data_IF_403965418068
#
_entry.id   IF_403965418068
#
_cell.length_a   1.000
_cell.length_b   1.000
_cell.length_c   1.000
_cell.angle_alpha   90.00
_cell.angle_beta   90.00
_cell.angle_gamma   90.00
#
_symmetry.space_group_name_H-M   'P 1'
#
loop_
_entity.id
_entity.type
_entity.pdbx_description
1 polymer ?
#
# COMPACT_ATOMS: atom_id res chain seq x y z
N UNK A 1 -24.63 30.89 9.86
CA UNK A 1 -23.48 30.00 9.30
C UNK A 1 -22.37 30.34 9.42
N UNK A 2 -21.92 29.75 10.65
CA UNK A 2 -20.59 30.06 10.58
C UNK A 2 -20.09 29.38 9.92
N UNK A 3 -18.68 30.16 9.78
CA UNK A 3 -17.37 29.99 8.75
C UNK A 3 -16.50 28.22 9.12
N UNK A 4 -17.01 27.09 8.76
CA UNK A 4 -16.23 26.27 8.80
C UNK A 4 -14.84 25.81 8.47
N UNK A 5 -14.24 26.75 8.12
CA UNK A 5 -13.33 27.09 7.65
C UNK A 5 -11.77 27.47 8.31
N UNK A 6 -12.02 27.88 9.48
CA UNK A 6 -11.12 27.59 10.78
C UNK A 6 -10.65 26.73 11.63
N UNK A 7 -11.39 25.29 11.27
CA UNK A 7 -11.05 23.89 11.58
C UNK A 7 -9.67 22.89 10.92
N UNK A 8 -9.44 23.40 9.62
CA UNK A 8 -8.65 23.03 9.14
C UNK A 8 -6.90 23.21 9.71
N UNK A 9 -6.76 23.90 11.00
CA UNK A 9 -5.26 23.92 10.99
C UNK A 9 -5.13 22.98 12.32
N UNK A 10 -6.09 21.53 12.25
CA UNK A 10 -5.55 20.24 13.30
C UNK A 10 -5.30 19.36 11.92
N UNK A 11 -4.13 19.19 11.31
CA UNK A 11 -4.13 18.24 10.60
C UNK A 11 -4.38 16.54 10.94
N UNK A 12 -5.84 16.49 10.60
CA UNK A 12 -6.53 15.09 11.08
C UNK A 12 -6.03 14.14 9.20
N UNK A 13 -4.78 14.24 9.55
CA UNK A 13 -4.25 13.36 7.99
C UNK A 13 -5.16 11.73 8.01
N UNK A 14 -5.93 11.52 7.21
CA UNK A 14 -6.19 10.86 6.54
C UNK A 14 -5.89 9.57 6.60
N UNK A 15 -5.96 8.34 7.49
CA UNK A 15 -5.23 6.95 7.30
C UNK A 15 -4.64 6.49 5.61
N UNK A 16 -5.93 6.78 5.07
CA UNK A 16 -5.93 6.23 3.66
C UNK A 16 -5.02 7.45 2.82
N UNK A 17 -4.62 8.47 3.01
CA UNK A 17 -3.79 9.40 2.15
C UNK A 17 -2.58 9.47 2.98
N UNK A 18 -2.29 9.12 3.84
CA UNK A 18 -0.53 8.65 4.08
C UNK A 18 0.21 7.26 3.77
N UNK A 19 -1.49 6.05 3.97
CA UNK A 19 -0.63 4.74 4.07
C UNK A 19 -1.19 4.06 2.40
N UNK A 20 -1.73 4.70 1.62
CA UNK A 20 -2.75 4.17 0.58
C UNK A 20 -1.41 3.74 -0.38
N UNK A 21 -1.58 2.50 -1.07
CA UNK A 21 -0.40 1.74 -1.92
C UNK A 21 -1.37 1.90 -3.19
N UNK A 22 -3.00 2.32 -3.06
CA UNK A 22 -3.58 2.17 -4.61
C UNK A 22 -3.43 3.24 -5.63
N UNK A 23 -3.08 2.52 -7.09
CA UNK A 23 -2.18 2.48 -8.07
C UNK A 23 -0.80 2.78 -8.16
N UNK A 24 -0.02 1.98 -7.13
CA UNK A 24 1.19 2.41 -7.00
C UNK A 24 1.78 0.88 -7.41
N UNK A 25 3.31 1.10 -7.90
CA UNK A 25 3.80 -0.24 -8.61
C UNK A 25 4.97 -0.22 -7.52
N UNK A 26 4.99 -1.58 -7.11
CA UNK A 26 6.02 -1.99 -5.91
C UNK A 26 6.92 -3.59 -6.28
N UNK A 27 7.90 -3.91 -6.20
CA UNK A 27 8.79 -4.46 -6.32
C UNK A 27 8.84 -5.56 -4.65
N UNK A 28 8.29 -6.87 -4.60
CA UNK A 28 8.53 -7.92 -3.51
C UNK A 28 9.41 -8.79 -3.52
N UNK A 29 10.78 -9.10 -2.69
CA UNK A 29 11.98 -9.75 -3.45
C UNK A 29 11.24 -11.02 -2.24
N UNK A 30 11.81 -12.00 -2.81
CA UNK A 30 11.11 -13.28 -1.82
C UNK A 30 9.60 -13.39 -1.93
N UNK A 31 9.56 -12.90 -3.09
CA UNK A 31 7.76 -13.00 -3.04
C UNK A 31 6.96 -14.22 -3.22
N UNK A 32 7.74 -14.97 -3.51
CA UNK A 32 7.26 -16.48 -3.71
C UNK A 32 6.60 -17.80 -2.78
N UNK A 33 6.88 -17.35 -1.38
CA UNK A 33 6.60 -17.69 -0.11
C UNK A 33 6.88 -17.01 1.05
N UNK A 34 6.21 -17.49 2.50
CA UNK A 34 6.15 -17.50 3.59
C UNK A 34 5.75 -15.56 3.35
N UNK A 35 6.29 -14.79 4.46
CA UNK A 35 6.67 -13.62 4.72
C UNK A 35 6.19 -12.54 3.52
N UNK A 36 7.21 -12.89 2.25
CA UNK A 36 7.03 -12.22 0.77
C UNK A 36 5.98 -12.47 0.08
N UNK A 37 5.65 -13.77 0.03
CA UNK A 37 4.34 -13.76 -0.25
C UNK A 37 2.86 -12.98 0.34
N UNK A 38 3.11 -13.01 1.72
CA UNK A 38 1.66 -12.57 2.50
C UNK A 38 1.58 -10.44 2.40
N UNK A 39 2.94 -10.18 1.90
CA UNK A 39 3.87 -9.20 1.79
C UNK A 39 2.91 -8.81 -0.05
N UNK A 40 2.92 -9.20 -0.44
CA UNK A 40 3.19 -8.92 -2.18
C UNK A 40 1.38 -8.92 -1.73
N UNK A 41 0.72 -10.15 -1.57
CA UNK A 41 -0.61 -10.78 -1.46
C UNK A 41 -1.49 -9.44 -0.76
N UNK A 42 -1.33 -8.78 0.32
CA UNK A 42 -1.29 -7.48 0.78
C UNK A 42 -1.35 -6.25 -0.05
N UNK A 43 -0.61 -5.86 -0.55
CA UNK A 43 -0.70 -4.72 -1.64
C UNK A 43 -1.07 -5.10 -2.53
N UNK A 44 -1.57 -6.27 -2.92
CA UNK A 44 -1.95 -6.17 -4.30
C UNK A 44 -3.59 -6.21 -3.63
N UNK A 45 -4.35 -7.10 -3.11
CA UNK A 45 -5.44 -6.92 -2.41
C UNK A 45 -5.74 -5.19 -1.96
N UNK A 46 -4.46 -4.53 -1.60
CA UNK A 46 -4.54 -2.84 -1.49
C UNK A 46 -4.69 -1.76 -2.72
N UNK A 47 -4.35 -2.33 -4.30
CA UNK A 47 -4.42 -1.70 -5.07
C UNK A 47 -3.42 -1.51 -5.88
N UNK A 48 -2.10 -2.16 -5.33
CA UNK A 48 -0.98 -1.92 -6.02
C UNK A 48 -0.77 -3.09 -6.87
N UNK A 49 0.03 -2.26 -7.99
CA UNK A 49 0.69 -3.23 -9.01
C UNK A 49 1.97 -3.90 -8.11
N UNK A 50 2.14 -5.41 -8.52
CA UNK A 50 2.77 -5.88 -7.63
C UNK A 50 3.61 -7.01 -8.67
N UNK A 51 5.36 -6.84 -8.77
CA UNK A 51 6.08 -7.54 -9.52
C UNK A 51 6.88 -8.36 -8.36
N UNK A 52 6.91 -9.67 -8.21
CA UNK A 52 7.95 -10.35 -7.35
C UNK A 52 8.82 -10.99 -8.24
N UNK A 53 9.86 -10.99 -7.44
CA UNK A 53 11.32 -11.76 -7.55
C UNK A 53 11.46 -13.21 -6.84
N UNK A 54 12.15 -14.13 -7.07
CA UNK A 54 12.47 -15.09 -5.90
C UNK A 54 13.34 -16.20 -6.92
N UNK A 55 14.10 -16.60 -6.33
CA UNK A 55 15.08 -17.63 -6.89
C UNK A 55 14.82 -19.30 -8.02
N UNK A 56 13.36 -18.80 -7.22
CA UNK A 56 12.85 -20.19 -8.41
C UNK A 56 11.79 -19.97 -9.05
N UNK A 57 11.65 -20.23 -10.42
CA UNK A 57 10.50 -19.25 -11.54
C UNK A 57 9.12 -20.19 -11.12
N UNK A 58 9.32 -21.44 -10.52
CA UNK A 58 7.99 -22.17 -10.26
C UNK A 58 7.66 -21.68 -8.87
N UNK A 59 6.65 -20.58 -8.86
CA UNK A 59 6.28 -19.78 -7.22
C UNK A 59 4.61 -20.07 -7.61
#
# INVERSE_FOLDING_TARGET
MADLSISASVNSVLINELFSVDGKVAIVTGGSRGIGRMIATGLVANGAKVYITARKAEA
#
